data_IF_258090664739
#
_entry.id   IF_258090664739
#
_cell.length_a   1.000
_cell.length_b   1.000
_cell.length_c   1.000
_cell.angle_alpha   90.00
_cell.angle_beta   90.00
_cell.angle_gamma   90.00
#
_symmetry.space_group_name_H-M   'P 1'
#
loop_
_entity.id
_entity.type
_entity.pdbx_description
1 polymer ?
#
# COMPACT_ATOMS: atom_id res chain seq x y z
N UNK A 1 22.79 -5.89 -11.75
CA UNK A 1 22.07 -6.62 -11.81
C UNK A 1 21.32 -7.68 -10.94
N UNK A 2 20.33 -7.70 -11.24
CA UNK A 2 18.87 -8.08 -10.38
C UNK A 2 18.91 -10.05 -10.48
N UNK A 3 19.87 -10.47 -9.48
CA UNK A 3 19.45 -12.33 -10.03
C UNK A 3 18.49 -12.61 -9.16
N UNK A 4 17.22 -12.90 -10.02
CA UNK A 4 16.09 -13.74 -9.86
C UNK A 4 16.40 -15.08 -9.74
N UNK A 5 16.62 -15.43 -8.48
CA UNK A 5 16.63 -16.90 -7.45
C UNK A 5 15.11 -17.67 -7.84
N UNK A 6 15.14 -18.32 -8.86
CA UNK A 6 13.84 -19.05 -9.21
C UNK A 6 14.50 -20.41 -8.06
N UNK A 7 13.64 -20.30 -6.95
CA UNK A 7 13.66 -21.70 -5.94
C UNK A 7 12.95 -22.52 -6.80
N UNK A 8 14.01 -23.77 -6.62
CA UNK A 8 13.41 -25.11 -7.73
C UNK A 8 11.75 -25.85 -6.60
N UNK A 9 10.55 -25.62 -7.73
CA UNK A 9 9.13 -25.28 -6.89
C UNK A 9 9.35 -26.52 -5.99
N UNK A 10 9.99 -27.91 -5.91
CA UNK A 10 9.85 -28.62 -4.61
C UNK A 10 10.68 -28.33 -3.30
N UNK A 11 11.33 -27.81 -3.39
CA UNK A 11 12.13 -26.92 -2.30
C UNK A 11 10.96 -25.50 -1.27
N UNK A 12 10.14 -24.76 -2.44
CA UNK A 12 9.46 -23.84 -1.66
C UNK A 12 7.96 -24.73 -1.11
N UNK A 13 7.57 -26.12 -1.32
CA UNK A 13 6.43 -26.98 -1.05
C UNK A 13 6.49 -27.23 0.46
N UNK A 14 8.05 -27.79 0.42
CA UNK A 14 8.76 -28.13 1.69
C UNK A 14 8.87 -27.26 2.84
N UNK A 15 8.87 -25.75 2.32
CA UNK A 15 9.53 -24.82 3.45
C UNK A 15 7.47 -24.14 3.85
N UNK A 16 7.26 -24.35 2.70
CA UNK A 16 5.81 -23.94 3.29
C UNK A 16 5.30 -24.87 4.47
N UNK A 17 5.21 -26.09 4.52
CA UNK A 17 5.03 -27.21 5.36
C UNK A 17 5.12 -27.32 6.38
N UNK A 18 6.97 -26.56 6.28
CA UNK A 18 7.50 -26.99 7.69
C UNK A 18 7.01 -25.40 8.57
N UNK A 19 6.75 -24.37 7.58
CA UNK A 19 6.44 -22.77 8.26
C UNK A 19 5.04 -23.26 8.94
N UNK A 20 3.99 -24.26 8.04
CA UNK A 20 2.32 -24.30 8.87
C UNK A 20 3.31 -25.91 10.11
N UNK A 21 3.94 -26.18 10.06
CA UNK A 21 4.32 -26.85 11.68
C UNK A 21 4.96 -25.91 12.48
N UNK A 22 5.62 -24.72 12.48
CA UNK A 22 5.74 -24.12 13.29
C UNK A 22 4.28 -23.25 13.91
N UNK A 23 3.81 -22.80 12.79
CA UNK A 23 2.84 -21.95 13.17
C UNK A 23 1.22 -22.01 12.34
N UNK A 24 0.85 -22.03 12.55
CA UNK A 24 -0.95 -22.26 12.06
C UNK A 24 -1.91 -21.28 12.46
N UNK A 25 -3.07 -20.77 11.94
CA UNK A 25 -2.48 -20.59 10.53
C UNK A 25 -1.60 -19.42 9.88
N UNK A 26 -1.15 -19.01 8.73
CA UNK A 26 -0.19 -18.23 8.59
C UNK A 26 -0.56 -17.71 7.14
N UNK A 27 -0.19 -15.78 6.85
CA UNK A 27 0.02 -15.92 6.11
C UNK A 27 0.89 -15.79 5.19
N UNK A 28 0.68 -16.22 3.98
CA UNK A 28 1.67 -16.24 2.64
C UNK A 28 2.51 -15.02 2.47
N UNK A 29 1.93 -14.12 2.10
CA UNK A 29 2.76 -12.47 2.02
C UNK A 29 3.41 -12.00 3.86
N UNK A 30 3.22 -12.53 4.55
CA UNK A 30 3.99 -12.30 5.78
C UNK A 30 4.96 -13.44 5.84
N UNK A 31 4.72 -14.50 5.58
CA UNK A 31 6.02 -15.59 6.00
C UNK A 31 7.22 -15.61 4.48
N UNK A 32 6.71 -14.95 3.61
CA UNK A 32 7.33 -15.39 2.27
C UNK A 32 7.57 -13.89 1.73
N UNK A 33 7.44 -13.07 2.62
CA UNK A 33 7.77 -11.17 1.58
C UNK A 33 8.81 -11.34 0.48
N UNK A 34 9.91 -12.08 0.19
CA UNK A 34 10.56 -11.96 -0.88
C UNK A 34 10.56 -13.02 -1.91
N UNK A 35 9.65 -14.00 -1.77
CA UNK A 35 8.90 -14.73 -3.14
C UNK A 35 7.96 -14.11 -3.47
N UNK A 36 8.13 -14.23 -5.12
CA UNK A 36 6.84 -13.78 -6.22
C UNK A 36 5.38 -14.35 -5.78
N UNK A 37 4.73 -13.83 -6.01
CA UNK A 37 3.14 -14.18 -5.63
C UNK A 37 3.14 -15.23 -5.81
N UNK A 38 3.49 -15.48 -7.55
CA UNK A 38 2.97 -16.67 -8.82
C UNK A 38 3.62 -17.57 -8.29
N UNK A 39 5.25 -17.78 -7.47
CA UNK A 39 5.32 -19.28 -7.33
C UNK A 39 4.60 -19.53 -6.06
N UNK A 40 4.85 -18.68 -4.64
CA UNK A 40 3.84 -18.73 -3.78
C UNK A 40 2.59 -19.87 -3.89
N UNK A 41 1.81 -19.14 -5.03
CA UNK A 41 0.24 -19.62 -5.33
C UNK A 41 0.49 -21.15 -6.65
N UNK A 42 1.25 -21.15 -6.63
CA UNK A 42 1.41 -22.35 -7.40
C UNK A 42 2.18 -23.03 -6.89
N UNK A 43 2.79 -23.11 -5.32
CA UNK A 43 3.25 -24.06 -4.51
C UNK A 43 2.14 -24.37 -3.70
N UNK A 44 1.62 -23.39 -2.88
CA UNK A 44 0.18 -24.00 -2.71
C UNK A 44 -1.04 -24.52 -3.16
N UNK A 45 -1.32 -24.06 -4.66
CA UNK A 45 -1.94 -25.27 -5.14
C UNK A 45 -1.74 -26.58 -5.72
N UNK A 46 -0.18 -27.08 -5.57
CA UNK A 46 0.10 -28.25 -6.01
C UNK A 46 0.12 -28.87 -4.25
N UNK A 47 0.34 -27.88 -2.90
CA UNK A 47 0.02 -28.95 -1.91
C UNK A 47 -2.19 -28.97 -1.74
N UNK A 48 -2.28 -27.95 -2.04
CA UNK A 48 -4.04 -28.25 -2.06
C UNK A 48 -4.15 -29.15 -3.16
N UNK A 49 -3.77 -29.89 -4.17
CA UNK A 49 -4.76 -30.45 -4.96
C UNK A 49 -4.37 -31.83 -4.53
N UNK A 50 -3.02 -32.22 -3.78
CA UNK A 50 -3.05 -33.25 -2.61
C UNK A 50 -3.52 -33.52 -1.56
N UNK A 51 -4.46 -32.25 -1.24
CA UNK A 51 -4.78 -32.49 -0.36
C UNK A 51 -4.15 -32.66 1.31
N UNK A 52 -2.91 -31.84 1.09
CA UNK A 52 -1.76 -31.50 2.16
C UNK A 52 -2.41 -30.33 2.81
N UNK A 53 -2.81 -29.05 2.57
CA UNK A 53 -3.15 -28.17 3.12
C UNK A 53 -4.61 -27.58 2.82
N UNK A 54 -5.67 -26.56 3.30
CA UNK A 54 -6.42 -25.59 2.61
C UNK A 54 -5.96 -24.18 3.16
N UNK A 55 -6.49 -23.37 1.57
CA UNK A 55 -6.43 -22.45 2.32
C UNK A 55 -7.24 -21.07 1.33
N UNK A 56 -7.22 -19.57 2.02
CA UNK A 56 -8.46 -19.09 0.85
C UNK A 56 -7.43 -18.00 0.83
N UNK A 57 -7.68 -17.62 -0.46
CA UNK A 57 -6.83 -16.20 -0.86
C UNK A 57 -7.92 -15.20 -0.23
N UNK A 58 -7.05 -13.71 0.36
CA UNK A 58 -7.36 -13.04 0.95
C UNK A 58 -6.76 -11.45 0.39
N UNK A 59 -8.20 -10.86 -0.55
CA UNK A 59 -7.76 -9.54 -1.27
C UNK A 59 -7.51 -8.56 -0.02
N UNK A 60 -6.37 -7.53 -0.41
CA UNK A 60 -6.32 -6.51 0.56
C UNK A 60 -6.40 -5.39 -0.32
N UNK A 61 -7.34 -4.04 -0.17
CA UNK A 61 -6.76 -2.72 -1.03
C UNK A 61 -6.46 -1.67 0.21
N UNK A 62 -5.23 -1.54 -0.05
CA UNK A 62 -4.22 -0.56 0.65
C UNK A 62 -4.67 0.93 -0.41
N UNK A 63 -5.13 1.57 0.15
CA UNK A 63 -5.48 3.46 -0.55
C UNK A 63 -4.20 3.95 -0.19
N UNK A 64 -3.07 4.08 -1.02
CA UNK A 64 -2.21 5.47 -0.75
C UNK A 64 -2.79 6.83 -1.17
N UNK A 65 -2.12 7.87 -0.42
CA UNK A 65 -1.91 8.66 -1.10
C UNK A 65 -1.01 9.25 -2.29
N UNK A 66 -1.78 9.77 -3.24
CA UNK A 66 -0.89 10.45 -4.35
C UNK A 66 -0.15 12.06 -3.44
N UNK A 67 0.78 12.11 -4.41
CA UNK A 67 1.86 13.59 -3.80
C UNK A 67 0.67 14.69 -3.46
N UNK A 68 -0.27 14.51 -4.22
CA UNK A 68 -1.10 15.87 -4.24
C UNK A 68 -1.91 15.82 -3.02
N UNK A 69 -2.39 14.60 -2.70
CA UNK A 69 -3.59 14.49 -1.32
C UNK A 69 -2.76 14.33 -0.21
N UNK A 70 -1.51 14.23 -0.46
CA UNK A 70 -0.70 14.56 0.26
C UNK A 70 0.22 16.24 1.24
N UNK A 71 -0.11 16.58 0.07
CA UNK A 71 0.33 17.94 0.03
C UNK A 71 -1.46 18.64 0.89
N UNK A 72 -2.67 18.19 0.60
CA UNK A 72 -3.85 18.29 0.49
C UNK A 72 -4.10 17.98 2.40
N UNK A 73 -3.35 16.82 2.75
CA UNK A 73 -3.34 16.39 4.26
C UNK A 73 -2.51 17.47 5.01
N UNK A 74 -1.34 17.66 4.57
CA UNK A 74 -0.66 18.99 5.48
C UNK A 74 -0.96 20.08 5.40
N UNK A 75 -1.46 20.44 4.45
CA UNK A 75 -1.78 21.96 4.33
C UNK A 75 -3.18 22.58 4.67
N UNK A 76 -4.16 21.58 4.38
CA UNK A 76 -5.42 21.54 4.63
C UNK A 76 -5.99 21.91 2.72
N UNK A 77 -6.78 21.52 2.49
CA UNK A 77 -7.72 21.86 0.86
C UNK A 77 -7.48 23.52 0.74
N UNK A 78 -7.51 23.41 -0.42
CA UNK A 78 -7.68 24.69 -1.09
C UNK A 78 -8.46 26.00 -0.25
N UNK A 79 -9.90 25.36 0.09
CA UNK A 79 -10.91 26.44 0.51
C UNK A 79 -10.46 26.32 2.28
N UNK A 80 -9.88 25.64 2.77
CA UNK A 80 -9.27 25.59 4.27
C UNK A 80 -8.40 26.70 4.22
N UNK A 81 -7.21 26.39 3.39
CA UNK A 81 -6.26 27.67 3.12
C UNK A 81 -6.91 28.99 3.19
N UNK A 82 -7.69 29.19 1.93
CA UNK A 82 -8.32 30.17 1.89
C UNK A 82 -9.27 31.16 2.59
N UNK A 83 -9.71 30.24 4.21
CA UNK A 83 -10.53 30.54 4.94
C UNK A 83 -9.54 30.99 6.09
N UNK A 84 -8.45 30.19 5.72
CA UNK A 84 -7.23 30.25 7.68
C UNK A 84 -6.86 31.63 6.80
N UNK A 85 -6.40 32.42 5.42
CA UNK A 85 -5.92 33.38 4.88
C UNK A 85 -7.18 34.75 5.22
N UNK A 86 -8.45 34.56 4.91
CA UNK A 86 -9.25 35.19 5.12
C UNK A 86 -9.42 35.31 6.77
N UNK A 87 -9.44 34.86 7.66
CA UNK A 87 -9.49 34.69 9.27
C UNK A 87 -8.73 35.67 9.83
N UNK A 88 -7.44 35.51 9.06
CA UNK A 88 -6.07 35.87 9.71
C UNK A 88 -5.97 37.68 9.27
N UNK A 89 -6.55 37.98 7.95
CA UNK A 89 -6.48 39.02 7.51
C UNK A 89 -8.15 39.81 8.14
N UNK A 90 -8.44 40.37 9.29
CA UNK A 90 -8.99 40.74 9.82
C UNK A 90 -9.32 42.21 9.22
N UNK A 91 -8.57 42.95 8.30
CA UNK A 91 -9.08 44.15 7.38
C UNK A 91 -9.80 43.72 6.18
N UNK A 92 -9.53 42.61 5.85
CA UNK A 92 -9.94 41.81 4.59
C UNK A 92 -8.95 41.69 3.76
N UNK A 93 -8.98 40.97 2.90
CA UNK A 93 -7.58 40.90 1.63
C UNK A 93 -8.53 41.27 0.18
N UNK A 94 -7.10 41.84 -0.86
CA UNK A 94 -7.94 41.39 -1.40
C UNK A 94 -7.38 40.16 -2.22
N UNK A 95 -8.46 40.28 -3.74
CA UNK A 95 -8.00 38.86 -4.82
C UNK A 95 -6.91 38.81 -4.71
N UNK A 96 -5.70 39.37 -5.05
CA UNK A 96 -4.63 39.37 -5.68
C UNK A 96 -3.46 38.84 -4.36
N UNK A 97 -4.06 39.91 -3.00
CA UNK A 97 -3.17 39.43 -1.90
C UNK A 97 -3.04 38.14 -1.43
N UNK A 98 -4.96 37.43 -1.84
CA UNK A 98 -4.50 36.13 -1.27
C UNK A 98 -4.11 35.03 -2.46
N UNK A 99 -4.37 35.21 -3.77
CA UNK A 99 -3.68 34.67 -4.55
C UNK A 99 -2.18 34.21 -4.23
N UNK A 100 -1.47 35.44 -3.97
CA UNK A 100 0.18 35.29 -3.49
C UNK A 100 0.06 34.59 -1.84
N UNK A 101 -0.62 34.56 -1.64
CA UNK A 101 -0.64 34.25 -0.08
C UNK A 101 -0.88 32.05 -0.09
N UNK A 102 -1.79 32.09 -0.91
CA UNK A 102 -2.02 30.73 -0.79
C UNK A 102 -1.32 29.79 -1.99
N UNK A 103 -1.12 30.93 -3.35
CA UNK A 103 -0.02 29.47 -4.13
C UNK A 103 -1.27 29.00 -5.10
N UNK A 104 -0.90 28.25 -6.43
CA UNK A 104 -1.68 27.82 -7.59
C UNK A 104 -2.64 27.03 -7.06
N UNK A 105 -3.96 27.66 -7.91
CA UNK A 105 -4.72 27.41 -7.71
C UNK A 105 -5.03 25.89 -8.31
N UNK A 106 -4.63 25.14 -8.68
CA UNK A 106 -4.55 23.89 -8.98
C UNK A 106 -4.19 23.15 -8.07
N UNK A 107 -4.12 23.02 -6.83
CA UNK A 107 -4.00 22.27 -5.57
C UNK A 107 -5.18 22.28 -5.00
N UNK A 108 -6.04 21.28 -5.84
CA UNK A 108 -7.61 20.90 -5.45
C UNK A 108 -7.94 19.53 -4.72
#
# INVERSE_FOLDING_TARGET
MTTSSSAPSGDLTSQILQALSEKSPLLSSEAFPTIAFQDIKAALDRLASRSMITYETIDKEEAILEPEAEQIAEHGSHEARVFEALRNAVEGLSIQDLEKAIGDKTVT
#
